data_IF_107271124965
#
_entry.id   IF_107271124965
#
_cell.length_a   1.000
_cell.length_b   1.000
_cell.length_c   1.000
_cell.angle_alpha   90.00
_cell.angle_beta   90.00
_cell.angle_gamma   90.00
#
_symmetry.space_group_name_H-M   'P 1'
#
loop_
_entity.id
_entity.type
_entity.pdbx_description
1 polymer ?
#
# COMPACT_ATOMS: atom_id res chain seq x y z
N UNK A 1 9.25 4.96 0.20
CA UNK A 1 9.54 4.14 1.71
C UNK A 1 10.74 3.92 1.80
N UNK A 2 11.04 3.90 3.50
CA UNK A 2 11.98 3.70 3.72
C UNK A 2 12.55 2.63 4.76
N UNK A 3 13.24 1.97 4.87
CA UNK A 3 14.33 0.45 5.15
C UNK A 3 15.21 0.08 5.35
N UNK A 4 16.41 -0.12 5.85
CA UNK A 4 17.41 -0.92 5.53
C UNK A 4 18.37 0.10 5.47
N UNK A 5 18.41 1.36 5.85
CA UNK A 5 19.03 3.08 5.71
C UNK A 5 19.05 3.36 3.68
N UNK A 6 17.83 2.46 3.47
CA UNK A 6 18.13 2.77 1.88
C UNK A 6 16.32 3.60 1.92
N UNK A 7 16.28 4.56 0.95
CA UNK A 7 14.75 5.30 0.70
C UNK A 7 14.77 4.43 -1.15
N UNK A 8 13.32 4.00 -1.00
CA UNK A 8 12.81 3.16 -2.55
C UNK A 8 12.00 4.20 -3.15
N UNK A 9 11.82 4.72 -4.09
CA UNK A 9 10.58 5.19 -4.71
C UNK A 9 10.22 4.76 -6.17
N UNK A 10 9.23 4.59 -6.51
CA UNK A 10 8.05 4.36 -7.87
C UNK A 10 7.24 5.22 -8.26
N UNK A 11 7.50 5.17 -9.89
CA UNK A 11 7.17 6.11 -10.59
C UNK A 11 6.22 6.02 -12.05
N UNK A 12 5.97 6.59 -13.03
CA UNK A 12 5.25 6.32 -14.13
C UNK A 12 6.12 5.84 -14.72
N UNK A 13 6.00 4.66 -15.73
CA UNK A 13 5.96 3.60 -17.05
C UNK A 13 7.65 3.10 -15.79
N UNK A 14 7.11 2.35 -14.66
CA UNK A 14 7.88 1.33 -14.02
C UNK A 14 9.00 2.25 -13.03
N UNK A 15 9.21 3.12 -13.57
CA UNK A 15 10.36 4.08 -12.83
C UNK A 15 10.75 3.46 -11.46
N UNK A 16 12.14 2.96 -11.37
CA UNK A 16 12.32 2.53 -9.85
C UNK A 16 13.60 3.77 -9.54
N UNK A 17 13.41 4.36 -8.57
CA UNK A 17 14.82 4.80 -8.03
C UNK A 17 15.21 4.63 -6.20
N UNK A 18 16.65 4.55 -6.42
CA UNK A 18 17.12 3.83 -4.78
C UNK A 18 18.01 5.11 -4.29
N UNK A 19 18.13 5.39 -3.23
CA UNK A 19 19.09 5.74 -2.17
C UNK A 19 19.58 5.06 -1.13
N UNK A 20 20.91 5.15 -0.90
CA UNK A 20 21.77 4.87 0.06
C UNK A 20 22.50 5.54 1.07
N UNK A 21 21.97 7.09 0.58
CA UNK A 21 22.54 8.36 1.48
C UNK A 21 21.80 9.15 2.06
N UNK A 22 20.90 8.46 2.51
CA UNK A 22 19.34 9.03 3.46
C UNK A 22 19.07 10.05 2.29
N UNK A 23 18.68 9.78 1.00
CA UNK A 23 18.00 10.73 0.33
C UNK A 23 19.43 11.89 -0.35
N UNK A 24 20.19 11.93 -0.47
CA UNK A 24 20.99 12.76 -0.99
C UNK A 24 21.52 12.63 -2.38
N UNK A 25 21.44 11.79 -2.83
CA UNK A 25 20.91 11.62 -4.43
C UNK A 25 20.34 9.96 -4.88
N UNK A 26 19.96 10.08 -5.61
CA UNK A 26 19.01 8.82 -5.98
C UNK A 26 19.51 8.31 -7.23
N UNK A 27 19.56 6.60 -7.53
CA UNK A 27 20.06 5.90 -8.77
C UNK A 27 18.72 5.32 -9.34
N UNK A 28 19.14 5.23 -10.11
CA UNK A 28 18.09 4.44 -11.74
C UNK A 28 18.24 3.39 -11.14
N UNK A 29 17.17 2.15 -10.65
CA UNK A 29 16.93 0.74 -10.68
C UNK A 29 16.45 0.29 -11.79
N UNK A 30 16.73 -0.92 -12.63
CA UNK A 30 16.16 -1.21 -13.59
C UNK A 30 15.11 -2.06 -12.76
N UNK A 31 13.93 -1.46 -13.73
CA UNK A 31 12.54 -2.19 -13.38
C UNK A 31 12.19 -3.16 -14.30
N UNK A 32 11.34 -4.69 -13.78
CA UNK A 32 10.99 -5.51 -14.92
C UNK A 32 9.70 -5.47 -15.30
N UNK A 33 9.42 -3.91 -15.04
CA UNK A 33 7.95 -3.54 -15.63
C UNK A 33 7.86 -2.32 -16.43
N UNK A 34 7.11 -1.65 -17.38
CA UNK A 34 6.68 -0.51 -17.78
C UNK A 34 5.43 -0.31 -17.14
N UNK A 35 4.85 -0.80 -16.32
CA UNK A 35 3.44 0.23 -15.46
C UNK A 35 3.89 0.54 -14.67
N UNK A 36 3.26 1.86 -14.49
CA UNK A 36 3.32 2.88 -13.26
C UNK A 36 3.19 2.20 -12.08
N UNK A 37 4.14 2.82 -11.39
CA UNK A 37 4.49 2.02 -9.54
C UNK A 37 4.01 3.11 -8.51
N UNK A 38 2.51 3.02 -8.33
CA UNK A 38 1.94 3.96 -7.00
C UNK A 38 2.23 4.36 -5.55
N UNK A 39 2.54 2.67 -5.11
CA UNK A 39 2.95 2.82 -3.78
C UNK A 39 4.17 1.79 -3.63
N UNK A 40 5.07 2.08 -2.53
CA UNK A 40 6.08 0.80 -1.93
C UNK A 40 6.07 1.35 -0.70
N UNK A 41 6.12 -0.16 -0.25
CA UNK A 41 5.92 -0.25 0.96
C UNK A 41 7.65 -1.61 1.56
N UNK A 42 8.34 -1.01 2.50
CA UNK A 42 9.24 -2.12 3.16
C UNK A 42 8.61 -2.91 4.61
N UNK A 43 9.35 -3.89 4.64
CA UNK A 43 8.50 -4.61 5.59
C UNK A 43 9.65 -5.82 5.89
N UNK A 44 10.26 -6.77 6.78
CA UNK A 44 10.90 -8.22 6.65
C UNK A 44 12.33 -8.14 5.45
N UNK A 45 12.95 -6.81 5.75
CA UNK A 45 14.51 -6.87 4.84
C UNK A 45 13.49 -6.80 3.46
N UNK A 46 12.47 -7.08 3.37
CA UNK A 46 11.65 -6.68 1.75
C UNK A 46 11.18 -5.54 1.31
N UNK A 47 11.16 -4.96 0.08
CA UNK A 47 10.77 -3.87 -0.53
C UNK A 47 9.55 -4.58 -1.66
N UNK A 48 7.91 -4.31 -1.22
CA UNK A 48 7.81 -4.13 -2.37
C UNK A 48 6.65 -3.02 -2.92
N UNK A 49 6.91 -2.94 -4.34
CA UNK A 49 6.28 -2.10 -5.07
C UNK A 49 4.53 -2.54 -5.96
N UNK A 50 3.86 -1.25 -5.65
CA UNK A 50 2.39 -1.77 -6.77
C UNK A 50 2.01 -1.11 -7.28
N UNK A 51 1.21 -1.47 -8.70
CA UNK A 51 1.04 -0.31 -9.59
C UNK A 51 -0.01 -0.58 -10.27
N UNK A 52 -0.27 0.18 -11.29
CA UNK A 52 -0.88 -0.32 -12.56
C UNK A 52 -1.39 -1.77 -13.56
N UNK A 53 -2.39 -2.52 -13.36
CA UNK A 53 -2.79 -3.41 -14.10
C UNK A 53 -2.25 -5.04 -13.04
N UNK A 54 -2.60 -4.53 -11.69
CA UNK A 54 -2.16 -5.52 -10.80
C UNK A 54 -0.68 -5.50 -10.68
N UNK A 55 0.07 -5.01 -11.31
CA UNK A 55 1.46 -4.88 -11.43
C UNK A 55 1.90 -5.05 -9.48
N UNK A 56 2.42 -5.93 -9.44
CA UNK A 56 3.34 -5.90 -7.94
C UNK A 56 4.87 -6.30 -8.28
N UNK A 57 5.78 -5.89 -7.61
CA UNK A 57 7.55 -5.97 -7.76
C UNK A 57 7.83 -6.44 -6.12
N UNK A 58 8.63 -6.96 -6.28
CA UNK A 58 9.77 -7.26 -4.77
C UNK A 58 11.36 -7.13 -5.10
N UNK A 59 11.56 -6.79 -4.34
CA UNK A 59 12.73 -6.93 -3.79
C UNK A 59 13.53 -7.54 -2.89
N UNK A 60 14.67 -8.02 -2.61
CA UNK A 60 14.97 -9.06 -1.05
C UNK A 60 16.38 -8.46 -0.85
N UNK A 61 17.16 -7.72 -1.73
CA UNK A 61 18.58 -7.05 -1.50
C UNK A 61 18.39 -5.94 -1.31
N UNK A 62 17.71 -5.26 -0.76
CA UNK A 62 17.83 -3.64 -0.19
C UNK A 62 17.37 -2.58 -1.12
N UNK A 63 16.46 -3.41 -2.54
CA UNK A 63 16.47 -2.51 -3.43
C UNK A 63 17.21 -2.13 -4.63
N UNK A 64 18.22 -3.17 -4.61
CA UNK A 64 19.11 -3.24 -5.98
C UNK A 64 18.75 -3.99 -7.21
N UNK A 65 17.81 -4.26 -6.86
CA UNK A 65 16.72 -5.25 -8.02
C UNK A 65 15.89 -5.58 -7.61
N UNK A 66 14.71 -5.68 -8.50
CA UNK A 66 13.43 -6.28 -8.42
C UNK A 66 12.83 -7.24 -9.35
N UNK A 67 12.13 -8.10 -9.23
CA UNK A 67 11.50 -9.22 -9.81
C UNK A 67 9.61 -9.11 -9.51
N UNK A 68 9.07 -9.27 -10.41
CA UNK A 68 7.83 -9.53 -11.09
C UNK A 68 6.99 -10.46 -9.97
N UNK A 69 5.99 -10.74 -9.26
CA UNK A 69 5.28 -11.12 -8.25
C UNK A 69 3.96 -11.15 -8.89
N UNK A 70 3.69 -12.78 -9.21
CA UNK A 70 2.00 -12.48 -9.71
C UNK A 70 1.13 -11.95 -8.73
N UNK A 71 0.11 -11.10 -9.14
CA UNK A 71 -0.73 -10.78 -8.93
C UNK A 71 -2.09 -11.80 -8.76
N UNK A 72 -3.29 -11.92 -8.02
CA UNK A 72 -4.21 -12.24 -8.17
C UNK A 72 -5.19 -11.61 -8.80
N UNK A 73 -4.90 -10.42 -8.74
CA UNK A 73 -6.00 -9.32 -9.49
C UNK A 73 -5.53 -8.66 -10.68
N UNK A 74 -6.22 -8.13 -11.65
CA UNK A 74 -5.56 -7.00 -12.72
C UNK A 74 -5.84 -6.00 -12.45
N UNK A 75 -6.41 -5.55 -11.49
CA UNK A 75 -7.07 -4.52 -11.28
C UNK A 75 -5.64 -3.73 -10.53
N UNK A 76 -6.20 -2.32 -11.28
CA UNK A 76 -4.73 -1.43 -10.68
C UNK A 76 -4.57 -1.00 -9.04
N UNK A 77 -3.58 -1.52 -8.31
CA UNK A 77 -3.39 -1.02 -7.06
C UNK A 77 -2.83 0.05 -6.44
N UNK A 78 -3.47 0.70 -5.66
CA UNK A 78 -3.01 2.10 -5.42
C UNK A 78 -2.21 2.96 -4.34
N UNK A 79 -1.83 1.37 -3.32
CA UNK A 79 -1.00 1.51 -2.52
C UNK A 79 -1.08 0.56 -1.65
N UNK A 80 0.39 -0.06 -0.57
CA UNK A 80 0.74 -1.04 -0.32
C UNK A 80 1.28 -0.37 1.05
N UNK A 81 1.18 -1.31 1.78
CA UNK A 81 1.23 -1.14 3.63
C UNK A 81 1.78 -2.82 4.42
N UNK A 82 2.46 -2.63 4.87
CA UNK A 82 3.46 -3.57 5.76
C UNK A 82 3.09 -3.30 7.33
N UNK A 83 2.48 -4.83 7.86
CA UNK A 83 2.61 -5.05 9.25
C UNK A 83 2.40 -6.37 10.13
N UNK A 84 2.39 -7.05 10.91
CA UNK A 84 2.34 -8.15 11.53
C UNK A 84 2.34 -9.45 10.51
N UNK A 85 3.86 -9.27 9.84
CA UNK A 85 4.65 -9.40 8.95
C UNK A 85 3.80 -9.90 7.82
N UNK A 86 2.94 -9.01 7.42
CA UNK A 86 1.76 -9.43 6.36
C UNK A 86 2.38 -7.73 5.34
N UNK A 87 2.65 -8.28 3.76
CA UNK A 87 1.78 -7.02 3.08
C UNK A 87 0.55 -6.83 2.80
N UNK A 88 -0.05 -5.95 2.45
CA UNK A 88 -1.28 -5.63 2.13
C UNK A 88 -1.51 -4.75 0.70
N UNK A 89 -2.03 -5.09 -0.24
CA UNK A 89 -2.15 -3.62 -0.99
C UNK A 89 -3.76 -3.76 -1.40
N UNK A 90 -4.07 -2.03 -1.57
CA UNK A 90 -5.32 -2.09 -2.31
C UNK A 90 -5.56 -1.10 -3.28
N UNK A 91 -7.23 -1.51 -3.58
CA UNK A 91 -6.79 -0.58 -5.60
C UNK A 91 -7.83 -0.74 -5.64
N UNK A 92 -8.34 -0.57 -7.08
CA UNK A 92 -9.85 0.02 -7.52
C UNK A 92 -10.87 -0.98 -7.60
N UNK A 93 -11.67 -0.39 -7.36
CA UNK A 93 -12.90 -1.54 -7.67
C UNK A 93 -12.89 -2.43 -6.20
N UNK A 94 -12.84 -1.34 -5.06
CA UNK A 94 -12.56 -2.25 -3.77
C UNK A 94 -11.13 -3.80 -3.65
N UNK A 95 -10.51 -3.90 -4.50
CA UNK A 95 -9.56 -4.35 -4.81
C UNK A 95 -8.50 -4.20 -3.63
N UNK A 96 -8.49 -5.68 -2.33
CA UNK A 96 -7.28 -5.95 -1.69
C UNK A 96 -6.83 -7.55 -1.65
N UNK A 97 -5.55 -6.85 -1.87
CA UNK A 97 -4.58 -8.04 -1.84
C UNK A 97 -3.89 -8.25 -0.86
N UNK A 98 -3.61 -9.51 -0.35
CA UNK A 98 -2.30 -9.47 1.09
C UNK A 98 -1.42 -11.17 0.37
N UNK A 99 -0.21 -10.61 1.80
CA UNK A 99 0.54 -11.44 1.32
C UNK A 99 1.40 -11.82 2.43
N UNK A 100 1.34 -13.46 2.83
CA UNK A 100 1.88 -13.73 4.04
C UNK A 100 3.02 -14.43 4.21
N UNK A 101 3.64 -14.29 2.90
CA UNK A 101 5.01 -14.96 2.73
C UNK A 101 6.16 -13.89 2.24
N UNK A 102 5.94 -12.50 2.75
CA UNK A 102 6.66 -11.24 2.77
C UNK A 102 6.84 -10.72 1.11
N UNK A 103 5.52 -11.47 0.43
CA UNK A 103 5.58 -10.42 -1.09
C UNK A 103 5.93 -11.74 -1.95
N UNK A 104 6.19 -13.14 -1.74
CA UNK A 104 6.63 -13.60 -2.49
C UNK A 104 5.11 -14.30 -3.03
N UNK A 105 4.27 -14.55 -2.77
CA UNK A 105 2.83 -15.10 -3.11
C UNK A 105 1.82 -14.04 -3.11
N UNK A 106 0.73 -13.91 -3.28
CA UNK A 106 -0.31 -13.29 -3.17
C UNK A 106 -1.68 -13.86 -3.09
N UNK A 107 -2.62 -13.07 -2.52
CA UNK A 107 -4.14 -13.74 -2.65
C UNK A 107 -4.98 -12.75 -2.40
N UNK A 108 -6.07 -12.87 -2.47
CA UNK A 108 -7.18 -11.90 -2.54
C UNK A 108 -7.74 -11.98 -1.06
N UNK A 109 -8.09 -10.75 -0.52
CA UNK A 109 -8.95 -10.72 0.87
C UNK A 109 -10.21 -10.55 0.61
N UNK A 110 -11.11 -10.57 1.40
CA UNK A 110 -12.30 -10.06 0.88
C UNK A 110 -12.18 -8.63 1.56
N UNK A 111 -13.44 -8.33 0.35
CA UNK A 111 -13.53 -6.64 0.37
C UNK A 111 -15.17 -6.58 0.83
N UNK A 112 -15.26 -5.60 1.67
CA UNK A 112 -17.14 -5.09 1.54
C UNK A 112 -17.18 -3.85 0.64
N UNK A 113 -16.67 -3.82 0.00
CA UNK A 113 -16.93 -2.71 -0.99
C UNK A 113 -15.95 -2.83 -2.14
N UNK A 114 -16.79 -2.22 -3.72
CA UNK A 114 -16.68 -1.93 -4.63
C UNK A 114 -16.25 -0.46 -4.72
N UNK A 115 -16.15 0.58 -3.93
CA UNK A 115 -15.46 1.80 -4.01
C UNK A 115 -13.82 1.65 -4.43
N UNK A 116 -13.46 2.70 -5.07
CA UNK A 116 -11.88 2.54 -4.99
C UNK A 116 -10.95 3.20 -3.84
N UNK A 117 -9.98 1.89 -3.71
CA UNK A 117 -9.63 1.98 -2.38
C UNK A 117 -8.08 2.96 -2.65
N UNK A 118 -7.61 3.99 -2.09
CA UNK A 118 -6.83 4.94 -2.66
C UNK A 118 -5.51 4.84 -1.75
N UNK A 119 -5.66 4.53 -0.44
CA UNK A 119 -4.54 4.48 0.63
C UNK A 119 -5.06 3.27 1.67
N UNK A 120 -3.67 2.86 2.35
CA UNK A 120 -3.74 1.90 3.46
C UNK A 120 -2.33 2.50 4.77
N UNK A 121 -2.75 1.61 5.42
CA UNK A 121 -1.66 2.10 6.53
C UNK A 121 -1.97 0.61 7.64
N UNK A 122 -1.56 0.31 8.62
CA UNK A 122 -1.28 -0.72 9.77
C UNK A 122 -1.08 0.12 11.12
N UNK A 123 -1.91 -0.38 11.88
CA UNK A 123 -1.34 0.20 13.80
C UNK A 123 -2.54 -0.49 14.44
N UNK A 124 -2.05 -0.88 15.59
CA UNK A 124 -2.91 -1.37 16.64
C UNK A 124 -3.17 -2.26 16.13
N UNK A 125 -2.49 -3.34 15.46
CA UNK A 125 -3.00 -5.27 14.77
C UNK A 125 -4.13 -4.77 13.51
N UNK A 126 -4.64 -3.37 13.28
CA UNK A 126 -5.05 -2.78 12.64
C UNK A 126 -4.72 -2.51 11.37
N UNK A 127 -5.42 -3.15 9.96
CA UNK A 127 -5.57 -2.87 8.61
C UNK A 127 -6.63 -1.69 8.64
N UNK A 128 -6.35 -0.36 7.80
CA UNK A 128 -7.21 0.38 7.39
C UNK A 128 -7.19 1.03 6.19
N UNK A 129 -7.82 1.00 5.24
CA UNK A 129 -8.24 1.21 3.77
C UNK A 129 -8.73 2.70 3.96
N UNK A 130 -8.19 3.33 3.03
CA UNK A 130 -9.74 4.85 2.71
C UNK A 130 -9.41 4.80 1.13
N UNK A 131 -10.44 5.53 0.63
CA UNK A 131 -11.03 5.76 -0.54
C UNK A 131 -11.67 6.73 -1.28
N UNK A 132 -12.14 6.45 -2.30
CA UNK A 132 -13.53 7.44 -2.76
C UNK A 132 -14.96 7.25 -2.29
N UNK A 133 -15.59 8.00 -2.06
CA UNK A 133 -16.94 8.59 -1.17
C UNK A 133 -17.18 8.45 0.05
N UNK A 134 -15.44 8.81 0.60
CA UNK A 134 -15.62 8.68 2.14
C UNK A 134 -15.35 7.23 2.95
N UNK A 135 -15.10 6.19 2.02
CA UNK A 135 -14.93 4.92 2.62
C UNK A 135 -13.75 4.46 3.15
N UNK A 136 -14.18 3.84 4.43
CA UNK A 136 -13.41 3.13 5.04
C UNK A 136 -13.49 1.97 5.25
N UNK A 137 -12.11 1.55 5.56
CA UNK A 137 -12.33 -0.30 5.88
C UNK A 137 -11.93 -0.69 6.66
N UNK A 138 -11.64 -1.65 7.77
CA UNK A 138 -10.68 -1.92 8.76
C UNK A 138 -10.77 -3.71 8.57
N UNK A 139 -9.90 -4.23 9.05
CA UNK A 139 -9.52 -5.51 9.16
C UNK A 139 -8.71 -5.66 10.55
N UNK A 140 -9.11 -6.66 11.46
CA UNK A 140 -8.78 -6.64 12.74
C UNK A 140 -8.42 -8.55 12.83
N UNK A 141 -8.22 -9.01 11.53
CA UNK A 141 -7.95 -10.68 11.59
C UNK A 141 -6.37 -10.74 10.26
N UNK A 142 -5.43 -9.75 10.48
CA UNK A 142 -4.48 -9.90 9.63
C UNK A 142 -4.86 -9.73 8.82
N UNK A 143 -5.70 -9.12 8.02
CA UNK A 143 -5.51 -8.93 6.83
C UNK A 143 -6.85 -9.94 5.76
N UNK A 144 -7.26 -10.76 6.36
CA UNK A 144 -8.05 -12.04 5.65
C UNK A 144 -9.35 -11.16 5.14
N UNK A 145 -10.09 -10.24 5.52
CA UNK A 145 -11.38 -9.69 5.77
C UNK A 145 -11.62 -8.40 6.29
N UNK A 146 -12.52 -7.44 5.70
CA UNK A 146 -12.50 -6.41 6.16
C UNK A 146 -14.04 -6.01 5.98
N UNK A 147 -14.16 -4.93 7.43
CA UNK A 147 -15.57 -4.19 7.17
C UNK A 147 -15.86 -2.70 7.14
N UNK A 148 -16.89 -2.77 6.78
CA UNK A 148 -16.93 -0.70 6.29
C UNK A 148 -16.89 -0.23 7.85
N UNK A 149 -16.46 0.62 7.80
CA UNK A 149 -16.12 1.66 8.93
C UNK A 149 -17.30 2.60 8.15
N UNK A 150 -18.38 3.50 9.34
CA UNK A 150 -18.64 4.66 9.19
C UNK A 150 -17.92 5.23 9.13
N UNK A 151 -17.92 6.31 8.17
CA UNK A 151 -17.31 7.99 7.58
C UNK A 151 -18.05 9.08 8.09
N UNK A 152 -17.50 9.83 8.63
CA UNK A 152 -17.99 11.20 9.13
C UNK A 152 -18.16 12.29 7.76
N UNK A 153 -17.85 11.69 6.43
CA UNK A 153 -17.67 12.52 5.18
C UNK A 153 -18.16 11.42 4.20
N UNK A 154 -18.04 12.16 2.93
CA UNK A 154 -18.35 11.50 1.60
C UNK A 154 -17.74 11.73 0.66
N UNK A 155 -16.52 12.84 0.99
CA UNK A 155 -15.48 12.99 0.47
C UNK A 155 -14.14 12.14 0.38
N UNK A 156 -13.56 11.91 -1.04
CA UNK A 156 -12.95 11.09 -1.48
C UNK A 156 -11.41 11.15 -0.25
N UNK A 157 -11.29 10.32 0.50
CA UNK A 157 -10.47 9.73 1.44
C UNK A 157 -9.09 9.79 0.90
N UNK A 158 -7.61 10.13 0.14
CA UNK A 158 -6.50 9.90 -0.69
C UNK A 158 -5.10 9.50 0.37
N UNK A 159 -5.40 9.29 1.65
CA UNK A 159 -4.31 8.67 2.21
C UNK A 159 -4.66 8.88 3.60
N UNK A 160 -3.95 7.84 4.11
CA UNK A 160 -4.54 7.50 5.82
C UNK A 160 -2.68 6.92 6.12
N UNK A 161 -2.89 7.40 7.77
CA UNK A 161 -1.44 7.35 8.34
C UNK A 161 -1.99 6.75 9.88
N UNK A 162 -1.16 5.98 10.71
CA UNK A 162 -1.39 5.36 11.96
C UNK A 162 -0.42 6.56 13.23
N UNK A 163 -0.38 7.01 14.12
CA UNK A 163 0.74 7.32 15.46
C UNK A 163 -0.04 7.58 16.31
N UNK A 164 0.94 7.52 17.09
CA UNK A 164 0.18 7.62 19.03
C UNK A 164 -1.18 7.01 19.13
N UNK A 165 -1.58 5.69 18.56
CA UNK A 165 -2.49 4.84 18.85
C UNK A 165 -3.74 5.82 17.90
N UNK A 166 -3.50 6.55 17.12
CA UNK A 166 -4.45 6.86 15.86
C UNK A 166 -4.66 7.01 14.68
N UNK A 167 -5.43 6.70 13.94
CA UNK A 167 -5.68 6.74 12.76
C UNK A 167 -6.11 8.26 12.63
N UNK A 168 -5.05 8.59 11.25
CA UNK A 168 -5.71 10.15 10.39
C UNK A 168 -5.83 9.79 9.36
N UNK A 169 -6.92 10.36 8.41
CA UNK A 169 -7.04 9.76 7.13
C UNK A 169 -7.27 11.50 6.31
N UNK A 170 -6.52 11.77 5.16
CA UNK A 170 -6.74 13.14 4.29
C UNK A 170 -7.37 13.03 3.23
N UNK A 171 -7.80 14.33 2.98
CA UNK A 171 -8.59 13.93 1.46
C UNK A 171 -8.89 14.97 1.15
N UNK A 172 -9.77 15.08 0.03
CA UNK A 172 -10.51 16.12 -1.10
C UNK A 172 -11.03 17.50 -0.50
N UNK A 173 -11.17 18.57 -1.03
CA UNK A 173 -11.87 19.52 -0.41
C UNK A 173 -10.93 19.69 1.49
N UNK A 174 -9.43 19.53 0.93
CA UNK A 174 -8.69 20.27 3.08
C UNK A 174 -9.34 18.88 3.99
N UNK A 175 -10.45 17.86 3.90
CA UNK A 175 -10.89 16.95 4.92
C UNK A 175 -9.80 16.43 5.23
N UNK A 176 -10.28 16.09 6.55
CA UNK A 176 -9.23 15.40 7.99
C UNK A 176 -10.24 14.17 8.63
N UNK A 177 -10.01 13.54 8.31
CA UNK A 177 -10.66 12.79 9.18
C UNK A 177 -9.60 12.29 10.65
N UNK A 178 -10.13 11.29 11.76
CA UNK A 178 -9.46 11.31 13.06
C UNK A 178 -10.30 10.10 13.65
N UNK A 179 -9.85 8.66 14.09
CA UNK A 179 -10.71 8.21 14.77
C UNK A 179 -10.23 8.25 16.20
N UNK A 180 -11.50 7.45 16.86
CA UNK A 180 -11.63 8.30 18.48
C UNK A 180 -11.05 7.09 19.48
N UNK A 181 -10.85 5.89 18.90
CA UNK A 181 -10.47 4.64 19.44
C UNK A 181 -9.70 3.91 18.38
#
# INVERSE_FOLDING_TARGET
SFGNDILVAGGISGDIVRSTDNGSSFDNVTSPTGNALRGVSFGNDVFVAVGVSGTIVRSTNNGSSFDNVTSPSGNNLSGVTFGNDIFLGVGRTGTIVRSTDNGASWDNATSPTTSNLLGATFGNDIFLGVGQSGTIVRSTNNGSSFDNVTSPTTSNLSGVTFGNDIFVAVGSSGIIVRSTD
#
